data_IF_228125536137
#
_entry.id   IF_228125536137
#
_cell.length_a   1.000
_cell.length_b   1.000
_cell.length_c   1.000
_cell.angle_alpha   90.00
_cell.angle_beta   90.00
_cell.angle_gamma   90.00
#
_symmetry.space_group_name_H-M   'P 1'
#
loop_
_entity.id
_entity.type
_entity.pdbx_description
1 polymer ?
#
# COMPACT_ATOMS: atom_id res chain seq x y z
N UNK A 1 1.75 -32.31 -8.80
CA UNK A 1 1.96 -31.61 -8.34
C UNK A 1 0.61 -31.70 -7.27
N UNK A 2 1.26 -31.46 -6.19
CA UNK A 2 0.31 -31.58 -4.86
C UNK A 2 0.08 -30.36 -4.88
N UNK A 3 -0.72 -29.57 -5.32
CA UNK A 3 -1.44 -28.42 -4.53
C UNK A 3 -1.53 -28.32 -3.14
N UNK A 4 -1.07 -27.99 -2.63
CA UNK A 4 -1.14 -27.41 -0.91
C UNK A 4 -1.91 -26.36 -0.71
N UNK A 5 -3.54 -25.90 -1.07
CA UNK A 5 -3.86 -25.01 -0.64
C UNK A 5 -3.74 -25.13 1.22
N UNK A 6 -2.66 -24.60 1.37
CA UNK A 6 -2.40 -23.76 2.99
C UNK A 6 -4.36 -22.54 2.88
N UNK A 7 -5.16 -22.91 3.43
CA UNK A 7 -6.01 -22.25 4.12
C UNK A 7 -5.44 -21.01 4.98
N UNK A 8 -5.27 -20.13 4.29
CA UNK A 8 -4.67 -18.81 5.72
C UNK A 8 -5.98 -18.25 6.08
N UNK A 9 -6.11 -18.47 7.14
CA UNK A 9 -7.48 -18.07 8.17
C UNK A 9 -6.98 -16.29 8.71
N UNK A 10 -7.38 -15.44 8.40
CA UNK A 10 -7.47 -14.33 8.79
C UNK A 10 -7.18 -14.29 10.47
N UNK A 11 -8.54 -14.97 10.93
CA UNK A 11 -8.45 -14.79 12.20
C UNK A 11 -7.30 -15.30 12.86
N UNK A 12 -6.79 -15.96 12.55
CA UNK A 12 -5.57 -16.74 12.71
C UNK A 12 -4.24 -15.69 12.85
N UNK A 13 -4.80 -14.43 12.48
CA UNK A 13 -3.59 -12.94 12.82
C UNK A 13 -4.39 -12.55 14.03
N UNK A 14 -5.25 -11.94 13.95
CA UNK A 14 -6.31 -11.68 15.13
C UNK A 14 -7.74 -12.16 15.10
N UNK A 15 -8.30 -11.87 16.13
CA UNK A 15 -9.83 -12.79 16.45
C UNK A 15 -10.16 -11.55 15.82
N UNK A 16 -10.32 -10.10 15.97
CA UNK A 16 -11.26 -9.59 15.53
C UNK A 16 -11.57 -9.50 14.28
N UNK A 17 -10.50 -9.89 13.12
CA UNK A 17 -10.19 -10.11 11.68
C UNK A 17 -11.47 -11.08 11.51
N UNK A 18 -13.14 -10.29 10.25
CA UNK A 18 -13.46 -11.75 9.67
C UNK A 18 -12.57 -11.92 8.56
N UNK A 19 -13.11 -13.54 8.10
CA UNK A 19 -12.47 -13.95 7.26
C UNK A 19 -13.62 -13.64 5.92
N UNK A 20 -12.84 -13.32 4.91
CA UNK A 20 -14.06 -13.57 3.62
C UNK A 20 -14.92 -14.95 3.57
N UNK A 21 -15.94 -14.75 2.79
CA UNK A 21 -16.98 -15.62 2.79
C UNK A 21 -16.42 -16.35 1.69
N UNK A 22 -16.69 -17.61 1.59
CA UNK A 22 -15.86 -18.91 1.20
C UNK A 22 -15.87 -18.91 -0.70
N UNK A 23 -16.84 -18.30 -1.00
CA UNK A 23 -17.27 -17.57 -2.46
C UNK A 23 -16.66 -16.45 -3.04
N UNK A 24 -15.91 -15.92 -1.41
CA UNK A 24 -15.32 -14.74 -2.06
C UNK A 24 -14.14 -14.20 -3.26
N UNK A 25 -14.62 -13.88 -4.18
CA UNK A 25 -13.86 -14.04 -5.61
C UNK A 25 -12.34 -12.45 -5.62
N UNK A 26 -11.59 -12.67 -5.03
CA UNK A 26 -10.08 -12.25 -5.68
C UNK A 26 -9.84 -11.54 -6.80
N UNK A 27 -9.77 -10.43 -7.45
CA UNK A 27 -9.60 -9.72 -8.37
C UNK A 27 -7.56 -9.43 -8.82
N UNK A 28 -7.48 -9.73 -9.77
CA UNK A 28 -5.71 -9.87 -9.95
C UNK A 28 -5.28 -8.64 -11.17
N UNK A 29 -4.90 -7.86 -11.77
CA UNK A 29 -4.38 -7.66 -13.04
C UNK A 29 -3.06 -7.72 -13.44
N UNK A 30 -2.73 -8.07 -14.53
CA UNK A 30 -1.39 -8.39 -15.41
C UNK A 30 -0.76 -6.79 -16.04
N UNK A 31 0.60 -6.82 -15.35
CA UNK A 31 0.80 -5.04 -15.80
C UNK A 31 1.91 -5.89 -17.30
N UNK A 32 1.87 -4.90 -18.59
CA UNK A 32 2.52 -5.38 -19.50
C UNK A 32 3.76 -4.96 -19.14
N UNK A 33 4.93 -5.88 -19.84
CA UNK A 33 6.62 -6.10 -19.74
C UNK A 33 6.74 -4.65 -20.50
N UNK A 34 6.15 -4.16 -21.62
CA UNK A 34 6.32 -2.66 -21.84
C UNK A 34 6.77 -1.43 -20.74
N UNK A 35 5.72 -1.82 -19.82
CA UNK A 35 5.42 -0.99 -18.33
C UNK A 35 6.55 -0.75 -17.59
N UNK A 36 7.54 0.01 -17.52
CA UNK A 36 8.53 0.08 -16.31
C UNK A 36 7.98 0.87 -15.42
N UNK A 37 7.47 -0.18 -14.50
CA UNK A 37 6.85 0.03 -13.29
C UNK A 37 7.79 -0.65 -12.30
N UNK A 38 8.01 0.30 -11.38
CA UNK A 38 8.81 -0.32 -10.13
C UNK A 38 7.94 -0.54 -9.07
N UNK A 39 8.65 -1.64 -7.93
CA UNK A 39 8.25 -2.15 -7.49
C UNK A 39 7.44 -3.28 -7.45
N UNK A 40 7.64 -4.14 -6.52
CA UNK A 40 7.30 -5.84 -7.26
C UNK A 40 6.29 -6.26 -5.91
N UNK A 41 5.23 -6.49 -5.79
CA UNK A 41 4.44 -7.60 -4.94
C UNK A 41 4.54 -9.09 -5.43
N UNK A 42 4.68 -9.77 -4.65
CA UNK A 42 4.75 -10.87 -4.66
C UNK A 42 3.36 -11.66 -4.64
N UNK A 43 3.26 -12.68 -5.35
CA UNK A 43 1.85 -13.51 -5.80
C UNK A 43 1.09 -13.76 -4.27
N UNK A 44 1.83 -14.09 -3.67
CA UNK A 44 1.40 -14.19 -2.11
C UNK A 44 1.27 -12.70 -1.31
N UNK A 45 1.74 -11.74 -1.58
CA UNK A 45 1.37 -10.90 -0.69
C UNK A 45 0.42 -10.33 -1.36
N UNK A 46 -0.09 -10.28 -2.76
CA UNK A 46 -1.34 -9.93 -3.55
C UNK A 46 -2.12 -10.16 -3.19
N UNK A 47 -2.16 -11.63 -2.39
CA UNK A 47 -3.23 -12.59 -1.77
C UNK A 47 -3.65 -12.00 -0.60
N UNK A 48 -3.01 -11.81 0.10
CA UNK A 48 -3.01 -11.31 1.72
C UNK A 48 -3.32 -9.92 1.59
N UNK A 49 -2.97 -8.62 0.82
CA UNK A 49 -3.03 -8.14 0.59
C UNK A 49 -4.59 -7.73 0.01
N UNK A 50 -5.29 -8.84 -0.99
CA UNK A 50 -6.61 -9.13 -1.39
C UNK A 50 -7.56 -8.93 -0.48
N UNK A 51 -7.57 -10.01 -0.06
CA UNK A 51 -7.89 -10.59 1.17
C UNK A 51 -8.72 -9.55 2.29
N UNK A 52 -7.57 -8.92 2.53
CA UNK A 52 -7.65 -7.86 4.22
C UNK A 52 -8.35 -7.09 3.47
N UNK A 53 -8.19 -6.45 2.23
CA UNK A 53 -8.84 -5.35 1.35
C UNK A 53 -10.93 -5.78 1.28
N UNK A 54 -10.50 -6.86 1.42
CA UNK A 54 -12.11 -7.56 1.09
C UNK A 54 -13.18 -7.15 2.33
N UNK A 55 -12.37 -7.35 3.53
CA UNK A 55 -13.40 -6.97 4.80
C UNK A 55 -12.52 -5.72 5.42
N UNK A 56 -11.69 -4.67 5.37
CA UNK A 56 -11.58 -3.58 5.25
C UNK A 56 -12.78 -2.35 4.72
N UNK A 57 -12.95 -0.96 5.44
CA UNK A 57 -13.54 -0.19 4.93
C UNK A 57 -12.97 1.26 5.34
N UNK A 58 -11.96 1.32 5.72
CA UNK A 58 -10.81 2.20 5.96
C UNK A 58 -9.45 1.61 5.85
N UNK A 59 -8.57 1.87 4.61
CA UNK A 59 -7.53 1.40 4.55
C UNK A 59 -6.96 2.72 4.19
N UNK A 60 -5.40 2.29 4.95
CA UNK A 60 -4.23 3.44 4.63
C UNK A 60 -2.75 2.86 4.38
N UNK A 61 -2.26 3.52 3.19
CA UNK A 61 -0.95 2.93 2.90
C UNK A 61 0.29 4.08 2.89
N UNK A 62 0.87 3.51 3.58
CA UNK A 62 2.24 4.50 3.20
C UNK A 62 3.12 4.01 1.69
N UNK A 63 3.41 4.79 1.16
CA UNK A 63 4.35 4.39 -0.47
C UNK A 63 3.18 4.29 -1.46
N UNK A 64 2.99 4.94 -1.90
CA UNK A 64 2.08 4.91 -3.18
C UNK A 64 2.80 4.32 -4.51
N UNK A 65 3.88 4.95 -4.84
CA UNK A 65 4.77 4.44 -5.62
C UNK A 65 3.82 4.47 -7.19
N UNK A 66 3.74 3.03 -8.15
CA UNK A 66 3.37 3.44 -9.20
C UNK A 66 1.47 2.78 -9.25
N UNK A 67 1.19 2.95 -7.91
CA UNK A 67 -0.13 2.76 -7.45
C UNK A 67 -0.59 1.51 -7.62
N UNK A 68 0.15 0.19 -8.00
CA UNK A 68 -0.35 -0.98 -8.15
C UNK A 68 -0.68 -1.70 -7.04
N UNK A 69 -0.45 -1.29 -5.49
CA UNK A 69 -0.87 -2.29 -4.42
C UNK A 69 -2.21 -1.32 -4.29
N UNK A 70 -2.01 -0.16 -4.51
CA UNK A 70 -3.16 0.41 -4.08
C UNK A 70 -4.46 0.18 -5.03
N UNK A 71 -4.08 0.17 -5.94
CA UNK A 71 -5.65 -0.44 -7.25
C UNK A 71 -5.65 -1.75 -7.16
N UNK A 72 -4.43 -2.75 -6.32
CA UNK A 72 -5.31 -4.16 -6.17
C UNK A 72 -5.99 -4.52 -4.93
N UNK A 73 -5.85 -3.36 -4.20
CA UNK A 73 -6.55 -2.98 -2.85
C UNK A 73 -8.57 -2.31 -3.35
N UNK A 74 -8.12 -1.36 -4.18
CA UNK A 74 -9.31 -1.21 -4.42
C UNK A 74 -10.36 -2.10 -5.09
N UNK A 75 -9.25 -2.91 -5.76
CA UNK A 75 -10.55 -3.31 -6.88
C UNK A 75 -10.91 -4.66 -6.15
N UNK A 76 -10.90 -5.20 -4.98
CA UNK A 76 -10.90 -5.90 -4.19
C UNK A 76 -11.79 -5.57 -2.59
N UNK A 77 -11.79 -4.19 -2.43
CA UNK A 77 -12.58 -3.51 -1.20
C UNK A 77 -13.86 -3.52 -2.28
N UNK A 78 -14.81 -3.43 -1.54
CA UNK A 78 -16.39 -3.14 -1.37
C UNK A 78 -16.48 -1.25 -1.76
N UNK A 79 -17.30 -1.33 -2.53
CA UNK A 79 -17.65 0.47 -3.33
C UNK A 79 -17.73 1.44 -2.09
N UNK A 80 -18.25 1.25 -1.19
CA UNK A 80 -17.86 2.07 -0.15
C UNK A 80 -16.94 2.47 0.67
N UNK A 81 -15.84 1.49 0.38
CA UNK A 81 -14.66 1.64 1.26
C UNK A 81 -13.72 2.73 0.95
N UNK A 82 -13.42 3.34 1.81
CA UNK A 82 -11.99 4.70 1.21
C UNK A 82 -10.10 4.06 2.09
N UNK A 83 -9.50 4.39 0.59
CA UNK A 83 -8.70 4.25 0.82
C UNK A 83 -8.04 5.72 0.73
N UNK A 84 -6.55 5.88 1.36
CA UNK A 84 -5.82 6.71 1.69
C UNK A 84 -4.33 6.24 1.46
N UNK A 85 -3.64 7.06 0.33
CA UNK A 85 -2.60 6.56 0.51
C UNK A 85 -1.52 7.42 0.20
N UNK A 86 -0.11 7.66 1.04
CA UNK A 86 0.53 8.66 1.09
C UNK A 86 2.28 9.04 0.70
N UNK A 87 2.51 9.54 -0.62
CA UNK A 87 3.49 9.44 -1.17
C UNK A 87 3.88 10.73 -0.80
N UNK A 88 5.51 10.61 -1.36
CA UNK A 88 6.50 12.28 -1.74
C UNK A 88 5.57 12.52 -3.34
N UNK A 89 5.92 13.89 -3.06
CA UNK A 89 6.11 15.04 -4.01
C UNK A 89 6.91 14.53 -5.28
N UNK A 90 6.84 14.21 -6.21
CA UNK A 90 7.90 14.44 -7.44
C UNK A 90 8.62 15.33 -7.23
N UNK A 91 8.05 16.39 -7.36
CA UNK A 91 9.12 18.24 -7.51
C UNK A 91 9.85 17.85 -5.92
N UNK A 92 9.25 17.49 -5.10
CA UNK A 92 10.42 17.59 -3.55
C UNK A 92 11.28 16.36 -3.44
N UNK A 93 11.64 15.49 -4.40
CA UNK A 93 12.15 14.31 -4.50
C UNK A 93 13.86 14.41 -3.73
N UNK A 94 14.24 15.97 -4.70
CA UNK A 94 15.74 16.41 -4.47
C UNK A 94 16.24 16.86 -3.07
N UNK A 95 15.10 17.12 -2.24
CA UNK A 95 14.97 17.94 -0.57
C UNK A 95 14.33 16.89 0.42
N UNK A 96 14.51 15.91 0.06
CA UNK A 96 14.58 14.30 1.09
C UNK A 96 15.55 14.32 1.85
N UNK A 97 15.06 14.55 3.54
CA UNK A 97 16.24 14.71 4.58
C UNK A 97 16.61 13.00 4.72
N UNK A 98 18.22 13.53 4.82
CA UNK A 98 19.00 12.42 4.86
C UNK A 98 18.88 11.96 6.49
N UNK A 99 18.76 10.24 6.89
CA UNK A 99 19.58 10.07 8.33
C UNK A 99 20.62 9.22 8.52
N UNK A 100 21.46 9.73 9.32
CA UNK A 100 23.10 9.19 9.51
C UNK A 100 23.09 7.16 9.34
N UNK A 101 22.11 7.14 9.63
CA UNK A 101 21.76 5.14 9.83
C UNK A 101 21.53 4.63 8.52
N UNK A 102 21.07 5.58 7.41
CA UNK A 102 20.44 4.88 6.08
C UNK A 102 22.00 5.65 5.19
N UNK A 103 21.47 4.29 4.67
CA UNK A 103 22.66 4.28 3.52
C UNK A 103 22.27 4.85 1.83
N UNK A 104 23.01 5.33 1.28
CA UNK A 104 22.80 5.94 -0.17
C UNK A 104 21.97 5.20 -0.93
N UNK A 105 21.79 3.80 -1.41
CA UNK A 105 21.26 2.91 -1.82
C UNK A 105 19.48 3.31 -1.77
N UNK A 106 19.34 3.46 -0.73
CA UNK A 106 18.03 3.33 0.14
C UNK A 106 16.82 4.51 -0.64
N UNK A 107 18.15 5.13 -0.57
CA UNK A 107 17.68 6.98 -0.69
C UNK A 107 17.21 7.22 -2.64
N UNK A 108 18.34 5.88 -3.30
CA UNK A 108 18.27 6.04 -4.81
C UNK A 108 16.80 5.28 -5.01
N UNK A 109 16.63 4.38 -4.24
CA UNK A 109 15.24 3.90 -4.53
C UNK A 109 14.16 4.57 -4.39
N UNK A 110 14.31 5.32 -2.87
CA UNK A 110 13.05 5.83 -2.66
C UNK A 110 12.69 7.16 -4.00
N UNK A 111 14.06 7.93 -4.65
CA UNK A 111 13.85 8.46 -5.56
C UNK A 111 12.80 7.99 -6.75
N UNK A 112 13.43 6.30 -6.90
CA UNK A 112 12.84 5.89 -8.53
C UNK A 112 11.39 5.49 -8.08
N UNK A 113 11.24 5.55 -6.66
CA UNK A 113 9.47 4.98 -6.94
C UNK A 113 8.72 6.31 -6.06
N UNK A 114 9.46 7.21 -6.64
CA UNK A 114 8.37 8.61 -5.91
C UNK A 114 8.41 9.72 -7.32
N UNK A 115 8.32 8.81 -8.23
CA UNK A 115 8.65 9.30 -9.71
C UNK A 115 7.03 10.01 -9.92
N UNK A 116 6.42 9.04 -9.47
CA UNK A 116 4.73 9.27 -10.30
C UNK A 116 3.94 10.55 -9.90
N UNK A 117 3.27 10.90 -10.64
CA UNK A 117 2.13 11.71 -10.51
C UNK A 117 1.38 11.23 -10.93
N UNK A 118 1.05 10.37 -11.99
CA UNK A 118 -0.42 9.49 -12.64
C UNK A 118 0.04 8.03 -12.23
N UNK A 119 -1.00 7.51 -11.48
CA UNK A 119 -1.09 6.06 -11.07
C UNK A 119 -1.99 4.86 -11.84
N UNK A 120 -1.53 3.77 -11.34
CA UNK A 120 -2.12 2.94 -12.37
C UNK A 120 -3.38 2.67 -12.19
N UNK A 121 -4.42 2.82 -11.26
CA UNK A 121 -5.96 3.42 -11.01
C UNK A 121 -5.95 4.39 -11.19
N UNK A 122 -5.73 5.96 -12.26
CA UNK A 122 -6.10 6.94 -12.37
C UNK A 122 -6.85 6.67 -13.91
N UNK A 123 -8.05 7.04 -13.87
CA UNK A 123 -8.88 6.67 -14.87
C UNK A 123 -9.51 5.79 -14.67
N UNK A 124 -9.48 4.74 -13.77
CA UNK A 124 -10.36 3.62 -13.22
C UNK A 124 -11.36 4.03 -12.40
N UNK A 125 -12.59 3.03 -12.42
CA UNK A 125 -13.87 3.09 -11.59
C UNK A 125 -13.54 3.60 -10.39
N UNK A 126 -11.94 2.67 -9.69
CA UNK A 126 -11.89 2.50 -8.64
C UNK A 126 -11.07 3.44 -8.20
N UNK A 127 -10.50 4.32 -8.67
CA UNK A 127 -10.11 5.96 -8.22
C UNK A 127 -11.22 6.59 -7.61
N UNK A 128 -12.10 6.59 -7.75
CA UNK A 128 -13.26 6.91 -6.65
C UNK A 128 -13.26 6.90 -5.14
N UNK A 129 -12.65 5.63 -5.06
CA UNK A 129 -12.06 5.16 -3.67
C UNK A 129 -11.05 5.64 -2.94
N UNK A 130 -10.04 6.20 -3.88
CA UNK A 130 -8.56 6.82 -3.51
C UNK A 130 -8.28 7.82 -3.41
N UNK A 131 -7.91 8.14 -2.39
CA UNK A 131 -7.28 9.73 -2.37
C UNK A 131 -5.99 9.53 -1.86
N UNK A 132 -4.86 10.43 -2.74
CA UNK A 132 -3.85 10.41 -2.64
C UNK A 132 -3.06 11.51 -1.90
N UNK A 133 -2.38 11.32 -1.01
CA UNK A 133 -1.87 12.65 -0.10
C UNK A 133 -0.19 12.47 -0.93
N UNK A 134 0.19 14.01 -1.31
CA UNK A 134 1.59 14.03 -1.30
C UNK A 134 2.42 14.93 -0.88
N UNK A 135 3.01 13.99 0.34
CA UNK A 135 3.72 14.40 1.79
C UNK A 135 4.76 13.56 1.72
N UNK A 136 5.67 13.71 2.69
CA UNK A 136 6.94 13.14 2.92
C UNK A 136 6.48 12.37 4.40
N UNK A 137 6.10 11.04 5.04
CA UNK A 137 5.67 10.41 5.83
C UNK A 137 6.27 10.26 6.77
N UNK A 138 7.47 11.13 6.97
CA UNK A 138 8.00 11.70 8.41
C UNK A 138 7.28 13.22 8.79
N UNK A 139 6.80 14.08 7.98
CA UNK A 139 6.00 15.39 8.74
C UNK A 139 4.23 14.95 8.38
N UNK A 140 3.93 13.48 8.09
CA UNK A 140 2.87 13.12 7.72
C UNK A 140 2.56 13.04 9.30
N UNK A 141 0.87 14.00 9.63
CA UNK A 141 0.45 13.91 11.22
C UNK A 141 -0.74 13.12 10.61
N UNK A 142 -0.60 11.83 11.47
CA UNK A 142 -1.71 10.79 12.12
C UNK A 142 -3.08 11.09 12.28
N UNK A 143 -3.32 12.42 13.13
CA UNK A 143 -3.83 12.61 14.15
C UNK A 143 -5.55 12.46 13.14
N UNK A 144 -5.78 12.71 12.58
CA UNK A 144 -7.13 12.74 11.93
C UNK A 144 -7.19 10.78 11.65
N UNK A 145 -6.99 10.11 11.41
CA UNK A 145 -6.24 8.75 10.98
C UNK A 145 -6.28 7.75 12.31
N UNK A 146 -5.84 7.95 13.24
CA UNK A 146 -5.86 7.35 14.38
C UNK A 146 -6.73 6.51 14.67
N UNK A 147 -7.03 5.09 15.34
CA UNK A 147 -8.29 4.73 15.97
C UNK A 147 -9.23 4.58 14.70
N UNK A 148 -8.80 4.90 13.32
CA UNK A 148 -9.90 4.97 12.15
C UNK A 148 -9.72 3.64 11.22
N UNK A 149 -8.37 2.99 11.19
CA UNK A 149 -8.01 2.16 10.13
C UNK A 149 -8.13 0.48 10.41
N UNK A 150 -9.20 0.36 9.32
CA UNK A 150 -9.55 -1.27 9.55
C UNK A 150 -8.08 -2.13 8.90
N UNK A 151 -7.34 -1.61 8.01
CA UNK A 151 -6.11 -1.68 7.33
C UNK A 151 -5.03 -1.02 6.91
N UNK A 152 -3.85 -0.84 7.50
CA UNK A 152 -2.63 -0.25 7.48
C UNK A 152 -1.69 -1.00 6.92
N UNK A 153 -0.90 -0.43 5.48
CA UNK A 153 -0.21 -1.29 4.51
C UNK A 153 1.04 0.09 4.73
N UNK A 154 1.93 -0.93 5.22
CA UNK A 154 3.54 -0.48 5.62
C UNK A 154 4.55 -0.56 3.97
N UNK A 155 4.65 0.27 2.75
CA UNK A 155 5.78 -0.13 1.60
C UNK A 155 5.79 1.18 1.13
N UNK A 156 6.35 1.98 2.24
CA UNK A 156 7.33 3.15 1.46
C UNK A 156 8.22 3.38 1.47
N UNK A 157 9.24 4.21 2.42
CA UNK A 157 10.80 4.23 2.07
C UNK A 157 11.57 2.61 2.72
N UNK A 158 12.53 2.41 1.90
CA UNK A 158 12.69 1.13 3.01
C UNK A 158 14.22 1.16 4.07
N UNK A 159 14.57 2.37 4.21
CA UNK A 159 15.25 3.17 5.33
C UNK A 159 14.86 2.66 6.92
N UNK A 160 15.69 2.36 7.49
CA UNK A 160 15.45 1.93 8.88
C UNK A 160 14.70 3.13 9.53
N UNK A 161 14.71 3.98 9.34
CA UNK A 161 14.39 5.88 10.01
C UNK A 161 13.08 5.89 9.28
N UNK A 162 12.72 5.86 8.07
CA UNK A 162 10.99 6.02 7.68
C UNK A 162 10.43 5.13 7.76
N UNK A 163 10.76 3.43 8.01
CA UNK A 163 10.23 2.25 8.57
C UNK A 163 9.68 2.70 9.97
N UNK A 164 10.63 3.21 10.74
CA UNK A 164 10.59 3.24 11.91
C UNK A 164 9.14 4.28 11.93
N UNK A 165 9.80 5.01 11.80
CA UNK A 165 8.45 6.37 11.77
C UNK A 165 7.08 5.77 11.41
N UNK A 166 6.94 5.12 10.56
CA UNK A 166 5.73 4.69 9.46
C UNK A 166 5.49 3.61 10.32
N UNK A 167 5.84 2.89 11.35
CA UNK A 167 5.79 2.07 11.83
C UNK A 167 4.49 2.69 13.45
N UNK A 168 5.59 3.89 13.91
CA UNK A 168 5.19 4.61 14.64
C UNK A 168 4.08 5.25 14.89
N UNK A 169 4.17 5.80 13.63
CA UNK A 169 2.42 6.42 13.21
C UNK A 169 1.33 5.64 13.10
N UNK A 170 1.63 4.53 12.93
CA UNK A 170 0.39 3.20 12.22
C UNK A 170 -0.36 2.72 13.71
N UNK A 171 0.05 2.85 14.55
CA UNK A 171 -0.47 2.28 16.08
C UNK A 171 -0.51 3.59 16.86
#
# INVERSE_FOLDING_TARGET
VTNIHKSFELRNISSNLKSPKEDSIIKSFSISPDNNIVGMTSDYEAWIISTLSKVSKNIFEFGTCSGKTTYLMALNSSEDTKITTITLNPNEINNIQKFDKDNESSYRNIKNESIYDKFLFSGTPEEKKIKVIFINSVDFNNTEFKEKMDFIFIDGGHTYSVVKNDSEKSF
#
